data_IF_130522935237
#
_entry.id   IF_130522935237
#
_cell.length_a   1.000
_cell.length_b   1.000
_cell.length_c   1.000
_cell.angle_alpha   90.00
_cell.angle_beta   90.00
_cell.angle_gamma   90.00
#
_symmetry.space_group_name_H-M   'P 1'
#
loop_
_entity.id
_entity.type
_entity.pdbx_description
1 polymer ?
#
# COMPACT_ATOMS: atom_id res chain seq x y z
N UNK A 1 -20.35 -30.47 10.53
CA UNK A 1 -20.72 -29.26 10.92
C UNK A 1 -19.67 -28.33 9.13
N UNK A 2 -20.91 -27.98 8.77
CA UNK A 2 -20.34 -27.52 7.47
C UNK A 2 -19.58 -25.95 7.41
N UNK A 3 -18.39 -25.70 7.39
CA UNK A 3 -17.97 -25.05 7.46
C UNK A 3 -17.92 -23.93 6.33
N UNK A 4 -18.78 -24.30 5.83
CA UNK A 4 -19.11 -23.08 4.32
C UNK A 4 -20.33 -23.17 4.30
N UNK A 5 -20.70 -22.08 5.03
CA UNK A 5 -22.07 -21.22 4.25
C UNK A 5 -21.77 -20.04 2.82
N UNK A 6 -22.20 -20.71 2.31
CA UNK A 6 -22.49 -20.01 0.98
C UNK A 6 -23.30 -18.68 0.76
N UNK A 7 -22.82 -17.54 0.25
CA UNK A 7 -23.58 -16.43 -0.27
C UNK A 7 -23.38 -15.58 0.28
N UNK A 8 -22.70 -15.17 1.07
CA UNK A 8 -22.83 -13.63 2.09
C UNK A 8 -21.81 -12.58 1.66
N UNK A 9 -21.46 -12.91 0.05
CA UNK A 9 -20.39 -11.97 0.10
C UNK A 9 -19.24 -11.00 1.26
N UNK A 10 -18.48 -12.25 2.14
CA UNK A 10 -18.22 -12.00 3.49
C UNK A 10 -17.41 -12.85 3.58
N UNK A 11 -16.61 -13.93 2.59
CA UNK A 11 -15.48 -14.36 3.08
C UNK A 11 -14.03 -13.81 2.12
N UNK A 12 -13.12 -13.59 3.11
CA UNK A 12 -11.64 -12.99 3.03
C UNK A 12 -10.87 -13.73 3.33
N UNK A 13 -10.21 -13.38 2.31
CA UNK A 13 -8.62 -14.30 2.10
C UNK A 13 -7.91 -12.80 2.44
N UNK A 14 -6.98 -12.92 3.86
CA UNK A 14 -5.96 -12.26 3.96
C UNK A 14 -4.42 -13.05 3.65
N UNK A 15 -4.32 -12.75 2.63
CA UNK A 15 -2.69 -13.01 2.44
C UNK A 15 -1.01 -12.53 2.72
N UNK A 16 -0.14 -12.85 3.18
CA UNK A 16 0.64 -12.30 4.07
C UNK A 16 0.63 -11.93 5.46
N UNK A 17 -0.17 -12.58 6.00
CA UNK A 17 -0.72 -12.23 7.41
C UNK A 17 0.00 -12.57 8.34
N UNK A 18 1.15 -13.19 8.48
CA UNK A 18 2.33 -12.30 9.57
C UNK A 18 3.18 -11.14 9.38
N UNK A 19 2.89 -10.13 8.39
CA UNK A 19 3.44 -9.05 7.81
C UNK A 19 2.99 -8.09 8.99
N UNK A 20 3.56 -6.89 8.71
CA UNK A 20 3.69 -5.79 9.70
C UNK A 20 1.94 -5.17 9.40
N UNK A 21 1.55 -5.07 8.18
CA UNK A 21 -0.02 -4.41 8.28
C UNK A 21 -0.82 -4.75 8.52
N UNK A 22 -0.33 -6.32 8.08
CA UNK A 22 -1.86 -7.45 8.86
C UNK A 22 -2.59 -7.55 9.61
N UNK A 23 -2.22 -7.67 11.17
CA UNK A 23 -2.62 -7.81 12.59
C UNK A 23 -3.70 -6.78 12.06
N UNK A 24 -3.40 -5.39 11.91
CA UNK A 24 -4.54 -3.86 12.00
C UNK A 24 -5.65 -4.40 10.69
N UNK A 25 -5.46 -4.64 9.98
CA UNK A 25 -6.60 -4.97 8.66
C UNK A 25 -7.33 -5.92 9.41
N UNK A 26 -6.92 -7.47 9.65
CA UNK A 26 -7.65 -8.50 10.16
C UNK A 26 -8.53 -7.83 11.02
N UNK A 27 -8.00 -7.05 12.04
CA UNK A 27 -8.63 -6.83 13.55
C UNK A 27 -10.02 -6.08 12.70
N UNK A 28 -9.71 -5.55 11.83
CA UNK A 28 -10.57 -4.11 11.35
C UNK A 28 -12.07 -5.14 10.75
N UNK A 29 -11.28 -6.08 9.51
CA UNK A 29 -12.16 -6.77 9.13
C UNK A 29 -13.70 -7.57 9.94
N UNK A 30 -12.47 -8.07 10.84
CA UNK A 30 -13.43 -8.88 12.24
C UNK A 30 -14.74 -8.31 13.20
N UNK A 31 -14.19 -6.93 13.31
CA UNK A 31 -15.28 -5.80 13.35
C UNK A 31 -16.15 -5.91 13.00
N UNK A 32 -15.99 -5.76 11.59
CA UNK A 32 -16.42 -5.58 10.41
C UNK A 32 -17.96 -6.48 10.24
N UNK A 33 -17.59 -7.92 11.11
CA UNK A 33 -18.38 -8.91 10.56
C UNK A 33 -17.92 -10.05 9.51
N UNK A 34 -16.50 -9.64 8.91
CA UNK A 34 -15.83 -10.42 7.96
C UNK A 34 -15.68 -11.93 8.02
N UNK A 35 -16.02 -12.77 7.85
CA UNK A 35 -15.23 -14.18 7.77
C UNK A 35 -14.08 -14.28 7.00
N UNK A 36 -12.79 -14.12 8.09
CA UNK A 36 -11.38 -13.96 7.52
C UNK A 36 -10.85 -15.40 7.52
N UNK A 37 -10.01 -15.89 6.69
CA UNK A 37 -8.77 -16.77 6.45
C UNK A 37 -7.62 -16.46 6.15
N UNK A 38 -6.48 -16.43 7.06
CA UNK A 38 -5.46 -15.96 6.40
C UNK A 38 -4.57 -17.14 6.06
N UNK A 39 -3.44 -16.29 5.05
CA UNK A 39 -2.63 -17.23 4.46
C UNK A 39 -0.60 -16.52 4.57
N UNK A 40 0.31 -17.00 5.30
CA UNK A 40 1.32 -17.03 4.82
C UNK A 40 1.76 -18.03 4.26
N UNK A 41 3.62 -18.05 4.15
CA UNK A 41 4.49 -18.72 4.09
C UNK A 41 4.93 -20.13 5.12
N UNK A 42 4.74 -18.92 6.05
CA UNK A 42 4.82 -19.86 7.30
C UNK A 42 3.66 -19.64 8.44
N UNK A 43 3.97 -20.94 9.33
CA UNK A 43 2.58 -21.06 9.89
C UNK A 43 2.34 -19.57 11.01
N UNK A 44 1.13 -18.95 11.12
CA UNK A 44 0.93 -17.99 12.22
C UNK A 44 0.20 -18.57 13.29
N UNK A 45 0.94 -18.70 14.39
CA UNK A 45 -0.04 -19.29 15.64
C UNK A 45 -0.93 -18.10 16.16
N UNK A 46 -0.63 -17.04 15.82
CA UNK A 46 -1.63 -16.08 16.33
C UNK A 46 -2.72 -15.70 15.36
N UNK A 47 -2.96 -16.70 14.73
CA UNK A 47 -3.92 -16.16 13.56
C UNK A 47 -5.63 -16.21 14.03
N UNK A 48 -6.28 -15.16 13.89
CA UNK A 48 -7.60 -15.10 15.08
C UNK A 48 -8.28 -16.60 14.45
N UNK A 49 -8.20 -17.19 13.36
CA UNK A 49 -9.16 -18.24 12.51
C UNK A 49 -8.75 -19.23 11.94
N UNK A 50 -9.04 -19.52 10.61
CA UNK A 50 -8.22 -20.66 9.96
C UNK A 50 -7.29 -19.99 9.10
N UNK A 51 -6.11 -20.54 9.24
CA UNK A 51 -4.39 -20.19 8.38
C UNK A 51 -4.11 -21.22 7.73
N UNK A 52 -3.63 -21.18 6.46
CA UNK A 52 -3.18 -21.64 5.48
C UNK A 52 -2.20 -21.34 5.14
N UNK A 53 -1.25 -22.16 4.87
CA UNK A 53 0.34 -22.31 5.03
C UNK A 53 0.51 -22.34 3.38
N UNK A 54 0.96 -21.41 2.83
CA UNK A 54 1.41 -21.42 1.12
C UNK A 54 1.83 -20.89 0.86
N UNK A 55 3.04 -21.49 -0.61
CA UNK A 55 3.68 -20.69 -1.09
C UNK A 55 3.14 -19.59 -2.37
N UNK A 56 2.96 -18.72 -1.96
CA UNK A 56 2.16 -17.97 -3.64
C UNK A 56 2.92 -17.96 -4.90
N UNK A 57 3.88 -17.93 -5.01
CA UNK A 57 5.34 -18.60 -6.07
C UNK A 57 4.49 -19.72 -6.98
N UNK A 58 3.80 -20.52 -5.92
CA UNK A 58 3.41 -21.63 -6.55
C UNK A 58 1.90 -21.80 -6.96
N UNK A 59 1.50 -21.85 -8.21
CA UNK A 59 0.47 -21.15 -9.06
C UNK A 59 -0.68 -22.34 -8.22
N UNK A 60 -0.25 -23.88 -8.36
CA UNK A 60 -1.34 -24.72 -7.78
C UNK A 60 -1.81 -24.54 -6.50
N UNK A 61 -0.65 -24.41 -5.64
CA UNK A 61 -1.17 -23.59 -4.26
C UNK A 61 -1.94 -22.82 -4.44
N UNK A 62 -1.85 -21.25 -5.22
CA UNK A 62 -2.60 -20.36 -4.74
C UNK A 62 -3.99 -20.58 -5.51
N UNK A 63 -4.55 -21.49 -6.65
CA UNK A 63 -5.79 -21.92 -7.18
C UNK A 63 -6.33 -22.26 -6.37
N UNK A 64 -5.45 -23.46 -5.36
CA UNK A 64 -6.36 -23.86 -4.50
C UNK A 64 -7.15 -22.96 -3.49
N UNK A 65 -6.11 -22.57 -2.83
CA UNK A 65 -6.18 -21.32 -1.79
C UNK A 65 -7.52 -19.89 -2.40
N UNK A 66 -7.46 -19.77 -3.05
CA UNK A 66 -8.45 -18.71 -3.66
C UNK A 66 -10.00 -19.55 -3.75
N UNK A 67 -10.08 -20.49 -3.64
CA UNK A 67 -11.24 -21.05 -3.72
C UNK A 67 -12.19 -20.62 -2.85
N UNK A 68 -13.37 -20.23 -3.20
CA UNK A 68 -14.26 -20.25 -2.62
C UNK A 68 -14.47 -18.76 -1.57
N UNK A 69 -13.78 -17.60 -2.19
CA UNK A 69 -13.37 -16.64 -1.38
C UNK A 69 -14.40 -15.30 -2.18
N UNK A 70 -14.79 -14.25 -1.57
CA UNK A 70 -15.46 -13.52 -2.46
C UNK A 70 -15.01 -12.39 -2.38
N UNK A 71 -13.73 -12.36 -1.72
CA UNK A 71 -12.49 -11.39 -1.73
C UNK A 71 -11.00 -11.45 -1.32
N UNK A 72 -10.22 -11.08 -1.75
CA UNK A 72 -8.59 -11.57 -1.37
C UNK A 72 -8.15 -10.05 -1.01
N UNK A 73 -7.22 -9.86 0.81
CA UNK A 73 -6.64 -8.95 0.57
C UNK A 73 -5.09 -9.55 0.54
N UNK A 74 -4.92 -9.05 -0.64
CA UNK A 74 -3.33 -9.33 -0.67
C UNK A 74 -1.89 -8.50 -0.15
N UNK A 75 -1.87 -8.49 0.93
CA UNK A 75 -0.82 -8.12 1.82
C UNK A 75 0.56 -8.70 1.54
N UNK A 76 1.18 -9.47 0.90
CA UNK A 76 2.21 -10.77 1.04
C UNK A 76 3.37 -9.88 0.00
N UNK A 77 4.27 -9.32 0.37
CA UNK A 77 5.06 -8.70 -0.58
C UNK A 77 6.61 -8.74 0.33
N UNK A 78 7.34 -9.05 -0.48
CA UNK A 78 8.83 -8.83 0.24
C UNK A 78 9.03 -6.98 0.22
N UNK A 79 8.42 -6.47 1.43
CA UNK A 79 8.54 -5.08 1.53
C UNK A 79 9.32 -3.82 1.62
N UNK A 80 10.64 -4.72 1.63
CA UNK A 80 11.53 -3.64 2.20
C UNK A 80 13.08 -3.61 1.13
N UNK A 81 13.22 -2.87 0.54
CA UNK A 81 14.92 -2.75 -0.37
C UNK A 81 16.09 -3.12 0.99
N UNK A 82 16.66 -3.74 0.42
CA UNK A 82 17.76 -4.61 0.95
C UNK A 82 17.85 -5.74 1.97
N UNK A 83 16.19 -6.10 2.53
CA UNK A 83 15.96 -7.27 3.30
C UNK A 83 16.68 -8.69 2.16
N UNK A 84 16.19 -8.79 1.05
CA UNK A 84 16.47 -9.62 0.42
C UNK A 84 17.21 -9.23 -0.90
N UNK A 85 18.49 -10.03 -2.01
CA UNK A 85 18.37 -9.63 -3.25
C UNK A 85 17.71 -8.86 -3.88
N UNK A 86 17.67 -7.82 -4.98
CA UNK A 86 16.64 -7.19 -5.78
C UNK A 86 16.10 -7.92 -6.70
N UNK A 87 16.63 -8.46 -7.37
CA UNK A 87 16.50 -9.71 -8.28
C UNK A 87 14.95 -11.16 -7.34
N UNK A 88 15.66 -11.43 -5.86
CA UNK A 88 14.46 -12.20 -5.26
C UNK A 88 13.20 -11.05 -4.94
N UNK A 89 13.53 -10.01 -4.65
CA UNK A 89 12.01 -9.35 -4.07
C UNK A 89 11.10 -8.89 -5.53
N UNK A 90 12.03 -9.10 -6.63
CA UNK A 90 11.05 -8.61 -7.57
C UNK A 90 10.43 -9.45 -8.28
N UNK A 91 10.70 -11.14 -8.13
CA UNK A 91 10.90 -11.98 -8.34
C UNK A 91 9.38 -12.45 -7.37
N UNK A 92 9.81 -12.87 -6.33
CA UNK A 92 8.86 -13.17 -5.55
C UNK A 92 7.52 -12.09 -5.38
N UNK A 93 7.80 -10.46 -6.04
CA UNK A 93 6.39 -9.83 -5.30
C UNK A 93 5.70 -9.91 -6.93
N UNK A 94 6.34 -9.86 -8.12
CA UNK A 94 5.71 -10.30 -9.30
C UNK A 94 5.13 -11.20 -9.89
N UNK A 95 5.85 -12.81 -9.44
CA UNK A 95 5.40 -13.86 -9.51
C UNK A 95 3.83 -14.09 -8.18
N UNK A 96 3.91 -14.01 -6.98
CA UNK A 96 2.78 -13.86 -5.97
C UNK A 96 1.79 -13.27 -6.88
N UNK A 97 1.88 -11.63 -6.72
CA UNK A 97 0.65 -10.94 -7.48
C UNK A 97 0.36 -11.05 -8.80
N UNK A 98 1.16 -11.77 -9.54
CA UNK A 98 0.65 -11.97 -10.79
C UNK A 98 -0.70 -13.93 -11.05
N UNK A 99 0.40 -14.42 -9.83
CA UNK A 99 -0.93 -15.74 -9.37
C UNK A 99 -2.20 -15.59 -8.40
N UNK A 100 -1.90 -14.57 -7.81
CA UNK A 100 -3.04 -14.32 -7.11
C UNK A 100 -4.13 -14.04 -8.04
N UNK A 101 -3.73 -12.72 -8.98
CA UNK A 101 -4.72 -12.01 -10.05
C UNK A 101 -5.33 -13.00 -11.28
N UNK A 102 -4.46 -13.89 -11.10
CA UNK A 102 -4.77 -15.23 -12.71
C UNK A 102 -5.79 -16.06 -11.60
N UNK A 103 -5.17 -16.47 -10.30
CA UNK A 103 -6.30 -17.25 -9.95
C UNK A 103 -7.64 -16.85 -9.25
N UNK A 104 -7.61 -15.13 -8.93
CA UNK A 104 -8.57 -15.13 -8.31
C UNK A 104 -10.02 -14.76 -9.69
N UNK A 105 -9.31 -14.39 -11.18
CA UNK A 105 -9.84 -14.13 -12.42
C UNK A 105 -10.21 -15.73 -12.66
N UNK A 106 -9.87 -16.06 -12.88
CA UNK A 106 -9.89 -17.88 -12.69
C UNK A 106 -11.26 -18.67 -11.65
N UNK A 107 -11.33 -18.62 -10.44
CA UNK A 107 -11.95 -18.52 -9.84
C UNK A 107 -13.40 -17.55 -9.65
N UNK A 108 -13.31 -16.66 -9.83
CA UNK A 108 -14.87 -16.05 -10.00
C UNK A 108 -14.72 -14.85 -9.01
N UNK A 109 -13.76 -15.05 -8.19
CA UNK A 109 -13.59 -13.72 -6.82
C UNK A 109 -13.84 -12.84 -7.30
N UNK A 110 -14.57 -11.69 -6.53
CA UNK A 110 -15.29 -10.76 -6.98
C UNK A 110 -14.74 -9.48 -6.80
N UNK A 111 -13.45 -9.56 -5.86
CA UNK A 111 -12.60 -8.23 -5.50
C UNK A 111 -11.05 -8.59 -5.11
N UNK A 112 -9.84 -7.96 -5.85
CA UNK A 112 -8.91 -8.15 -5.04
C UNK A 112 -8.20 -6.70 -3.83
N UNK A 113 -8.03 -6.70 -3.37
CA UNK A 113 -7.71 -5.54 -3.26
C UNK A 113 -6.09 -5.71 -2.79
N UNK A 114 -5.13 -5.04 -2.52
CA UNK A 114 -3.73 -5.17 -2.53
C UNK A 114 -2.83 -4.12 -2.46
N UNK A 115 -1.65 -4.61 -1.53
CA UNK A 115 -1.06 -3.58 -1.23
C UNK A 115 -0.35 -2.71 -2.37
N UNK A 116 -0.09 -1.71 -2.97
CA UNK A 116 0.55 -0.94 -3.73
C UNK A 116 1.69 0.29 -2.33
N UNK A 117 2.18 0.91 -3.04
CA UNK A 117 2.75 1.54 -2.22
C UNK A 117 2.77 3.46 -2.74
N UNK A 118 2.67 3.86 -1.92
CA UNK A 118 3.07 5.57 -2.25
C UNK A 118 4.43 6.19 -3.10
N UNK A 119 5.48 5.37 -2.59
CA UNK A 119 6.95 5.38 -3.03
C UNK A 119 7.23 4.63 -4.37
N UNK A 120 5.96 4.44 -5.16
CA UNK A 120 6.36 4.59 -6.82
C UNK A 120 6.20 5.85 -7.32
N UNK A 121 5.58 6.88 -6.82
CA UNK A 121 5.93 8.19 -7.18
C UNK A 121 7.44 8.80 -7.26
N UNK A 122 8.07 7.63 -6.90
CA UNK A 122 9.71 7.88 -6.53
C UNK A 122 10.54 8.95 -5.65
N UNK A 123 11.71 8.55 -5.19
CA UNK A 123 12.25 9.61 -4.45
C UNK A 123 13.33 10.12 -4.77
N UNK A 124 13.63 11.44 -4.63
CA UNK A 124 14.55 12.45 -5.08
C UNK A 124 16.10 11.92 -4.67
N UNK A 125 16.01 11.27 -4.03
CA UNK A 125 17.59 10.24 -3.53
C UNK A 125 17.12 8.66 -4.16
N UNK A 126 17.35 8.26 -4.75
CA UNK A 126 16.92 6.52 -5.25
C UNK A 126 17.67 6.32 -3.89
N UNK A 127 16.82 4.92 -3.63
CA UNK A 127 16.99 4.42 -2.19
C UNK A 127 18.33 3.46 -2.64
N UNK A 128 19.72 4.46 -2.00
CA UNK A 128 21.21 3.98 -1.87
C UNK A 128 21.33 3.04 -1.31
N UNK A 129 20.65 2.46 -0.05
CA UNK A 129 20.29 1.36 0.42
C UNK A 129 19.93 -0.11 -0.17
N UNK A 130 19.48 0.09 -1.60
CA UNK A 130 19.32 -1.42 -2.31
C UNK A 130 20.26 -1.56 -3.30
N UNK A 131 21.15 -0.93 -2.84
CA UNK A 131 22.63 -0.78 -4.50
C UNK A 131 23.17 -0.09 -3.91
N UNK A 132 24.27 -0.52 -3.19
CA UNK A 132 25.84 -0.98 -3.51
C UNK A 132 26.20 -0.61 -4.74
N UNK A 133 25.46 -1.01 -5.79
CA UNK A 133 24.80 -0.45 -7.31
C UNK A 133 24.81 0.95 -7.52
N UNK A 134 24.11 1.61 -6.33
CA UNK A 134 23.06 2.65 -7.37
C UNK A 134 24.29 4.09 -6.79
N UNK A 135 25.38 3.62 -5.49
CA UNK A 135 26.09 4.51 -5.57
C UNK A 135 27.23 5.59 -6.52
N UNK A 136 27.29 4.81 -7.55
CA UNK A 136 28.11 4.93 -8.91
C UNK A 136 27.23 5.37 -9.83
N UNK A 137 26.14 4.69 -9.56
CA UNK A 137 25.32 4.68 -11.43
C UNK A 137 24.24 5.34 -11.74
N UNK A 138 23.55 6.27 -10.53
CA UNK A 138 22.54 6.79 -10.62
C UNK A 138 22.15 8.72 -10.33
N UNK A 139 23.02 9.04 -11.68
CA UNK A 139 23.09 10.86 -12.16
C UNK A 139 21.98 11.58 -11.40
N UNK A 140 22.30 12.61 -11.05
CA UNK A 140 21.89 13.22 -9.64
C UNK A 140 20.33 13.67 -10.69
N UNK A 141 20.95 14.21 -12.14
CA UNK A 141 19.65 14.90 -12.92
C UNK A 141 19.01 13.30 -13.30
N UNK A 142 18.93 12.10 -12.71
CA UNK A 142 17.50 10.81 -13.03
C UNK A 142 16.58 11.25 -12.18
N UNK A 143 16.88 11.53 -10.87
CA UNK A 143 16.06 11.97 -9.74
C UNK A 143 14.67 12.63 -9.99
N UNK A 144 13.95 11.66 -9.09
CA UNK A 144 12.33 11.91 -9.96
C UNK A 144 12.13 13.10 -8.77
N UNK A 145 11.92 14.27 -9.51
CA UNK A 145 11.38 15.79 -8.31
C UNK A 145 10.34 15.82 -9.17
N UNK A 146 9.45 16.50 -7.94
CA UNK A 146 8.11 16.90 -8.11
C UNK A 146 8.27 17.93 -8.50
N UNK A 147 6.98 18.24 -9.94
CA UNK A 147 6.94 19.03 -10.46
C UNK A 147 5.92 20.08 -10.18
N UNK A 148 5.03 19.52 -9.52
CA UNK A 148 3.27 19.51 -9.27
C UNK A 148 3.22 19.23 -7.90
N UNK A 149 2.55 19.54 -6.72
CA UNK A 149 2.16 18.89 -5.33
C UNK A 149 0.90 19.60 -5.07
N UNK A 150 -0.18 18.48 -4.23
CA UNK A 150 0.36 17.45 -4.22
C UNK A 150 0.19 16.24 -5.60
N UNK A 151 0.46 15.34 -5.30
CA UNK A 151 0.34 14.59 -6.29
C UNK A 151 -0.82 13.63 -6.09
N UNK A 152 -1.15 13.41 -8.02
CA UNK A 152 -2.37 12.25 -7.72
C UNK A 152 -2.53 11.14 -8.44
N UNK A 153 -3.36 10.64 -7.97
CA UNK A 153 -3.50 9.18 -9.05
C UNK A 153 -2.87 8.91 -10.59
N UNK A 154 -3.68 9.79 -11.17
CA UNK A 154 -2.88 10.05 -12.98
C UNK A 154 -1.77 10.43 -12.64
N UNK A 155 -0.51 10.90 -11.94
CA UNK A 155 -0.07 11.23 -12.20
C UNK A 155 1.43 10.18 -12.48
N UNK A 156 2.30 10.45 -13.45
CA UNK A 156 3.32 9.39 -13.62
C UNK A 156 4.21 8.75 -12.59
N UNK A 157 3.54 7.63 -12.20
CA UNK A 157 4.99 6.74 -11.63
C UNK A 157 5.99 6.63 -11.97
N UNK A 158 7.15 7.13 -11.13
CA UNK A 158 8.24 6.97 -11.22
C UNK A 158 9.12 6.36 -9.89
N UNK A 159 9.12 4.81 -10.40
CA UNK A 159 9.71 4.38 -9.24
C UNK A 159 11.20 4.37 -9.47
N UNK A 160 12.25 4.52 -7.91
CA UNK A 160 13.36 4.55 -8.19
C UNK A 160 14.42 3.16 -7.44
N UNK A 161 13.26 2.08 -6.84
CA UNK A 161 13.50 0.89 -6.75
C UNK A 161 12.98 -0.20 -7.40
N UNK A 162 13.80 -1.38 -7.37
CA UNK A 162 13.35 -2.92 -7.52
C UNK A 162 11.93 -2.81 -6.77
N UNK A 163 11.45 -3.03 -6.00
CA UNK A 163 10.42 -3.31 -4.83
C UNK A 163 9.57 -1.91 -5.59
N UNK A 164 9.78 -0.50 -5.83
CA UNK A 164 8.81 -0.01 -6.02
C UNK A 164 7.88 -0.05 -7.37
N UNK A 165 9.27 -0.42 -8.66
CA UNK A 165 9.37 -1.24 -9.85
C UNK A 165 8.13 -2.48 -9.92
N UNK A 166 8.35 -3.40 -8.99
CA UNK A 166 7.62 -4.20 -8.67
C UNK A 166 6.11 -3.16 -8.45
N UNK A 167 5.66 -2.97 -7.56
CA UNK A 167 4.54 -2.20 -7.16
C UNK A 167 3.41 -1.83 -8.76
N UNK A 168 4.89 -0.77 -9.11
CA UNK A 168 4.28 -0.17 -10.22
C UNK A 168 3.92 -1.13 -11.88
N UNK A 169 4.18 -2.25 -11.94
CA UNK A 169 4.39 -2.90 -12.89
C UNK A 169 2.86 -3.88 -12.57
N UNK A 170 2.65 -4.25 -11.37
CA UNK A 170 1.83 -5.09 -10.65
C UNK A 170 0.09 -4.29 -10.73
N UNK A 171 0.71 -3.06 -10.86
CA UNK A 171 -0.62 -2.44 -11.09
C UNK A 171 -1.55 -1.72 -12.55
N UNK A 172 -0.06 -1.55 -13.25
CA UNK A 172 -0.48 -2.33 -15.27
C UNK A 172 -0.63 -3.28 -15.13
N UNK A 173 -0.06 -4.58 -14.25
CA UNK A 173 -0.76 -5.97 -14.41
C UNK A 173 -2.39 -6.19 -14.54
N UNK A 174 -2.85 -5.25 -13.05
CA UNK A 174 -4.39 -5.37 -13.21
C UNK A 174 -4.81 -4.60 -14.02
N UNK A 175 -4.72 -3.93 -14.26
CA UNK A 175 -5.20 -3.26 -15.43
C UNK A 175 -5.22 -4.22 -16.93
N UNK A 176 -4.10 -4.71 -17.24
CA UNK A 176 -4.15 -5.66 -18.30
C UNK A 176 -4.99 -6.95 -17.92
N UNK A 177 -5.18 -6.83 -17.09
CA UNK A 177 -6.16 -8.51 -16.47
C UNK A 177 -7.47 -8.32 -16.94
N UNK A 178 -8.30 -6.85 -16.55
CA UNK A 178 -9.10 -6.64 -16.69
C UNK A 178 -9.96 -6.74 -18.05
N UNK A 179 -8.31 -6.54 -19.42
CA UNK A 179 -8.77 -6.62 -20.45
C UNK A 179 -9.02 -7.84 -21.30
N UNK A 180 -8.77 -9.24 -20.15
CA UNK A 180 -8.90 -10.34 -20.36
C UNK A 180 -10.07 -10.73 -20.13
N UNK A 181 -11.31 -10.15 -19.86
CA UNK A 181 -12.50 -10.41 -19.72
C UNK A 181 -12.64 -10.72 -18.29
N UNK A 182 -12.13 -10.54 -17.70
CA UNK A 182 -12.76 -11.16 -16.03
C UNK A 182 -13.76 -9.77 -15.46
N UNK A 183 -14.78 -10.77 -14.62
CA UNK A 183 -15.08 -9.50 -13.51
C UNK A 183 -14.76 -9.22 -12.23
N UNK A 184 -13.57 -9.90 -11.93
CA UNK A 184 -12.92 -9.65 -10.90
C UNK A 184 -12.59 -7.66 -10.61
N UNK A 185 -12.59 -7.32 -9.72
CA UNK A 185 -12.36 -5.97 -9.85
C UNK A 185 -11.27 -6.02 -8.41
N UNK A 186 -10.14 -4.76 -9.29
CA UNK A 186 -8.65 -4.88 -8.79
C UNK A 186 -8.54 -3.37 -8.12
N UNK A 187 -8.32 -3.52 -6.40
CA UNK A 187 -7.93 -2.34 -6.05
C UNK A 187 -6.69 -2.03 -5.24
N UNK A 188 -6.02 -1.64 -6.37
CA UNK A 188 -4.96 -1.19 -5.84
C UNK A 188 -4.62 0.19 -4.23
N UNK A 189 -4.39 -0.24 -3.25
CA UNK A 189 -4.16 0.63 -2.13
C UNK A 189 -2.56 1.36 -2.44
N UNK A 190 -2.63 2.53 -2.71
CA UNK A 190 -0.99 3.13 -2.68
C UNK A 190 -0.61 3.42 -0.80
N UNK A 191 -0.56 3.04 -0.20
CA UNK A 191 -0.49 2.80 0.94
C UNK A 191 0.56 3.99 1.16
N UNK A 192 1.02 4.90 2.09
CA UNK A 192 1.85 5.82 3.12
C UNK A 192 2.92 4.99 4.01
N UNK A 193 3.75 5.75 4.37
CA UNK A 193 4.52 4.71 5.72
C UNK A 193 3.60 4.88 6.61
N UNK A 194 2.93 3.42 6.59
CA UNK A 194 2.23 2.60 8.28
C UNK A 194 3.02 2.65 9.18
N UNK A 195 2.19 3.32 9.94
CA UNK A 195 2.66 3.73 11.30
C UNK A 195 1.40 3.11 12.89
N UNK A 196 2.06 2.54 13.61
CA UNK A 196 1.55 2.29 14.45
C UNK A 196 1.44 3.36 15.89
N UNK A 197 0.60 4.13 16.92
CA UNK A 197 0.44 5.03 17.61
C UNK A 197 2.07 5.28 18.45
N UNK A 198 2.55 4.08 18.63
CA UNK A 198 3.67 3.96 19.97
C UNK A 198 4.98 4.25 18.50
N UNK A 199 4.81 4.31 17.29
CA UNK A 199 6.13 5.11 16.34
C UNK A 199 6.27 6.56 16.18
N UNK A 200 5.06 7.33 16.71
CA UNK A 200 4.99 8.16 16.30
C UNK A 200 6.04 9.54 16.55
N UNK A 201 7.01 8.75 18.03
CA UNK A 201 8.31 9.42 18.66
C UNK A 201 9.44 9.53 17.74
N UNK A 202 9.15 8.41 16.43
CA UNK A 202 9.99 8.46 15.71
C UNK A 202 10.37 9.53 14.65
N UNK A 203 9.29 10.41 14.90
CA UNK A 203 9.23 11.27 13.78
C UNK A 203 10.02 12.47 14.28
N UNK A 204 10.01 12.52 15.75
CA UNK A 204 11.10 14.02 16.20
C UNK A 204 12.33 13.53 15.49
N UNK A 205 12.87 12.40 15.00
CA UNK A 205 14.02 12.27 14.77
C UNK A 205 13.76 12.84 12.93
N UNK A 206 12.90 12.69 12.17
CA UNK A 206 12.72 13.09 11.14
C UNK A 206 12.68 15.14 11.13
N UNK A 207 12.01 15.69 12.55
CA UNK A 207 11.53 16.67 12.46
C UNK A 207 13.21 17.48 12.50
N UNK A 208 14.25 16.74 13.19
CA UNK A 208 15.67 17.39 13.31
C UNK A 208 16.58 17.54 11.66
N UNK A 209 15.96 16.35 11.34
CA UNK A 209 16.61 15.30 9.93
C UNK A 209 15.30 15.20 9.06
N UNK A 210 14.77 16.59 8.18
CA UNK A 210 14.05 16.83 6.94
C UNK A 210 14.34 15.86 6.16
N UNK A 211 15.57 16.23 5.60
CA UNK A 211 16.62 15.69 4.52
C UNK A 211 16.16 13.83 4.47
N UNK A 212 16.30 13.44 5.40
CA UNK A 212 16.11 11.57 5.84
C UNK A 212 15.12 11.42 5.33
N UNK A 213 13.78 11.89 5.41
CA UNK A 213 12.80 11.56 4.81
C UNK A 213 11.64 12.40 3.59
N UNK A 214 12.73 13.45 3.12
CA UNK A 214 12.22 13.94 1.92
C UNK A 214 11.41 13.27 0.29
N UNK A 215 12.22 11.86 0.39
CA UNK A 215 11.85 11.23 -0.68
C UNK A 215 10.59 10.49 -0.52
N UNK A 216 9.84 10.36 0.73
CA UNK A 216 8.19 10.06 0.92
C UNK A 216 7.54 11.26 0.93
N UNK A 217 7.99 12.31 0.62
CA UNK A 217 7.34 13.58 0.87
C UNK A 217 6.97 13.65 2.20
N UNK A 218 6.90 13.03 3.13
CA UNK A 218 7.14 12.97 4.63
C UNK A 218 5.36 12.67 4.99
N UNK A 219 5.01 11.77 4.20
CA UNK A 219 3.81 11.13 4.60
C UNK A 219 3.61 10.11 5.33
N UNK A 220 2.68 9.43 5.80
CA UNK A 220 2.35 8.54 6.61
C UNK A 220 0.86 7.86 6.22
N UNK A 221 0.64 6.76 7.03
CA UNK A 221 -1.12 6.74 7.93
C UNK A 221 -0.94 6.01 8.81
N UNK A 222 -1.89 5.69 10.08
CA UNK A 222 -1.97 5.23 11.02
C UNK A 222 -2.88 3.73 10.52
N UNK A 223 -2.51 2.88 11.05
CA UNK A 223 -2.69 1.79 10.87
C UNK A 223 -4.31 1.28 10.74
N UNK A 224 -4.95 2.06 12.02
CA UNK A 224 -6.58 1.95 11.96
C UNK A 224 -6.83 2.69 10.52
N UNK A 225 -6.30 3.76 10.09
CA UNK A 225 -6.90 4.65 8.89
C UNK A 225 -6.30 3.50 7.80
N UNK A 226 -5.41 3.36 7.46
CA UNK A 226 -4.94 2.32 6.42
C UNK A 226 -6.16 0.79 6.67
N UNK A 227 -6.38 0.56 7.76
CA UNK A 227 -7.47 -0.67 8.20
C UNK A 227 -8.63 -0.53 7.16
N UNK A 228 -9.01 0.78 8.04
CA UNK A 228 -10.42 1.40 7.70
C UNK A 228 -9.95 1.52 5.99
N UNK A 229 -9.37 1.87 4.97
CA UNK A 229 -9.32 2.34 3.44
C UNK A 229 -9.29 0.82 3.16
N UNK A 230 -8.74 -0.21 3.47
CA UNK A 230 -9.04 -1.90 2.74
C UNK A 230 -10.31 -2.29 2.76
N UNK A 231 -10.98 -1.81 4.57
CA UNK A 231 -12.85 -2.47 4.65
C UNK A 231 -13.48 -1.60 3.57
N UNK A 232 -13.10 -0.23 3.26
CA UNK A 232 -14.05 0.87 2.45
C UNK A 232 -13.80 0.22 1.00
N UNK A 233 -12.73 0.07 0.57
CA UNK A 233 -12.86 -0.39 -0.73
C UNK A 233 -13.40 -2.14 -1.11
N UNK A 234 -13.13 -2.94 0.08
CA UNK A 234 -13.99 -4.36 -0.13
C UNK A 234 -15.83 -3.37 -0.33
N UNK A 235 -16.33 -2.64 0.40
CA UNK A 235 -17.48 -2.65 -0.14
C UNK A 235 -18.48 -1.39 -0.90
N UNK A 236 -17.04 -0.51 -1.27
CA UNK A 236 -17.20 0.39 -2.39
C UNK A 236 -17.47 -0.07 -3.34
N UNK A 237 -18.63 0.84 -4.15
CA UNK A 237 -19.15 0.13 -5.85
C UNK A 237 -18.34 0.55 -6.52
N UNK A 238 -17.36 0.13 -6.93
CA UNK A 238 -16.13 -0.11 -7.92
C UNK A 238 -16.35 -0.64 -8.69
N UNK A 239 -15.76 -0.65 -9.87
CA UNK A 239 -15.10 -1.91 -11.32
C UNK A 239 -14.02 -1.47 -11.56
N UNK A 240 -13.75 -2.71 -12.16
CA UNK A 240 -12.63 -2.63 -13.24
C UNK A 240 -10.90 -2.37 -12.07
N UNK A 241 -9.73 -2.00 -12.45
CA UNK A 241 -8.49 -1.68 -11.82
C UNK A 241 -8.66 -0.48 -11.49
N UNK A 242 -8.38 -0.08 -10.15
CA UNK A 242 -8.54 1.44 -9.70
C UNK A 242 -7.27 1.43 -9.00
N UNK A 243 -6.76 2.46 -8.56
CA UNK A 243 -5.56 2.87 -7.60
C UNK A 243 -5.60 4.01 -6.80
N UNK A 244 -5.43 4.05 -5.57
CA UNK A 244 -6.28 5.42 -4.82
C UNK A 244 -4.56 5.50 -3.46
N UNK A 245 -4.43 6.57 -3.24
CA UNK A 245 -3.52 6.95 -2.19
C UNK A 245 -3.97 6.78 -1.16
N UNK A 246 -3.36 5.91 0.01
CA UNK A 246 -4.44 5.67 1.28
C UNK A 246 -3.03 6.50 2.21
N UNK A 247 -2.89 7.97 2.42
CA UNK A 247 -2.49 8.35 3.62
C UNK A 247 -3.34 9.19 4.81
N UNK A 248 -2.65 9.71 6.22
CA UNK A 248 -2.94 10.83 6.70
C UNK A 248 -3.45 11.94 6.34
N UNK A 249 -4.41 13.04 6.54
CA UNK A 249 -4.58 14.27 5.54
C UNK A 249 -3.56 15.36 6.19
N UNK A 250 -2.39 15.11 7.11
CA UNK A 250 -1.15 15.99 7.61
C UNK A 250 -0.07 14.85 6.64
N UNK A 251 1.31 15.18 6.89
CA UNK A 251 2.37 15.28 6.70
C UNK A 251 3.17 14.86 8.54
N UNK A 252 3.70 13.65 8.31
CA UNK A 252 4.81 13.75 9.98
C UNK A 252 5.69 14.94 10.32
N UNK A 253 5.57 15.72 9.65
CA UNK A 253 6.42 17.15 9.62
C UNK A 253 5.87 18.31 10.60
N UNK A 254 6.41 18.44 11.79
CA UNK A 254 6.18 19.82 12.64
C UNK A 254 6.34 21.46 11.67
N UNK A 255 6.75 20.79 10.65
CA UNK A 255 6.93 22.30 9.65
C UNK A 255 5.80 22.86 8.76
N UNK A 256 5.56 23.48 8.38
CA UNK A 256 4.45 24.05 7.08
C UNK A 256 4.87 23.25 5.73
N UNK A 257 3.97 22.45 5.54
CA UNK A 257 3.98 21.52 3.70
C UNK A 257 4.47 22.76 3.02
N UNK A 258 4.36 23.67 2.76
CA UNK A 258 4.49 25.02 1.35
C UNK A 258 5.65 24.92 1.81
N UNK A 259 6.85 25.41 3.14
CA UNK A 259 8.19 25.22 3.41
C UNK A 259 8.97 24.56 3.23
N UNK A 260 8.20 23.09 3.11
CA UNK A 260 9.30 21.92 3.06
C UNK A 260 9.40 21.98 1.40
N UNK A 261 8.47 21.95 1.14
CA UNK A 261 8.27 22.30 -1.08
C UNK A 261 9.10 23.50 -1.06
N UNK A 262 9.10 24.31 -0.24
CA UNK A 262 10.24 25.88 -0.77
C UNK A 262 11.59 25.21 -0.81
N UNK A 263 12.24 24.55 0.61
CA UNK A 263 13.39 24.03 0.87
C UNK A 263 13.83 22.88 -0.18
N UNK A 264 13.14 21.78 -0.43
CA UNK A 264 13.73 20.58 -1.00
C UNK A 264 12.88 20.59 -2.42
N UNK A 265 11.78 21.28 -2.93
CA UNK A 265 11.43 21.16 -4.12
C UNK A 265 11.24 22.55 -4.92
N UNK A 266 12.39 23.59 -4.94
CA UNK A 266 12.29 24.74 -4.91
C UNK A 266 11.17 25.41 -6.34
N UNK A 267 11.40 23.84 -7.61
CA UNK A 267 11.06 24.27 -8.78
C UNK A 267 9.56 23.62 -9.03
N UNK A 268 9.09 23.00 -7.96
CA UNK A 268 7.48 22.34 -7.63
C UNK A 268 6.37 23.65 -7.53
N UNK A 269 5.69 23.46 -8.25
CA UNK A 269 4.12 24.12 -7.89
C UNK A 269 3.29 23.65 -7.00
N UNK A 270 2.81 24.42 -6.38
CA UNK A 270 2.22 23.61 -5.18
C UNK A 270 0.54 24.57 -5.56
N UNK A 271 -0.40 23.32 -5.46
CA UNK A 271 -1.76 24.11 -5.02
C UNK A 271 -2.21 24.73 -4.05
N UNK A 272 -2.81 25.56 -4.35
CA UNK A 272 -3.39 27.16 -3.20
C UNK A 272 -4.19 26.26 -2.27
N UNK A 273 -5.06 25.43 -2.85
CA UNK A 273 -5.90 24.65 -1.29
C UNK A 273 -5.30 23.67 -0.28
N UNK A 274 -3.78 23.64 -0.39
CA UNK A 274 -2.94 22.42 0.46
C UNK A 274 -3.35 23.09 1.75
N UNK A 275 -3.81 22.51 2.66
CA UNK A 275 -3.54 22.70 4.05
C UNK A 275 -1.88 23.06 4.79
N UNK A 276 -2.03 24.03 6.06
CA UNK A 276 -0.92 24.40 6.30
C UNK A 276 0.39 22.99 6.40
N UNK A 277 0.01 22.03 6.75
CA UNK A 277 0.29 21.18 7.23
C UNK A 277 0.01 19.52 6.11
N UNK A 278 -0.80 20.37 5.11
CA UNK A 278 -1.40 18.65 4.38
C UNK A 278 -0.82 18.16 3.82
N UNK A 279 -1.06 16.60 3.80
CA UNK A 279 -0.64 15.51 2.89
C UNK A 279 0.19 16.17 1.82
N UNK A 280 1.17 15.79 1.20
CA UNK A 280 1.98 15.78 -0.42
C UNK A 280 1.77 14.97 -2.17
N UNK A 281 0.46 13.91 -1.20
CA UNK A 281 -0.31 13.35 -1.78
C UNK A 281 -1.83 13.13 -1.68
N UNK A 282 -2.28 13.39 -2.46
CA UNK A 282 -3.97 13.74 -2.47
C UNK A 282 -4.57 12.66 -2.30
N UNK A 283 -5.46 12.60 -0.89
CA UNK A 283 -6.52 11.53 -0.73
C UNK A 283 -7.62 11.86 -1.38
N UNK A 284 -8.05 12.65 -2.02
CA UNK A 284 -9.73 12.80 -2.54
C UNK A 284 -10.14 12.06 -3.41
N UNK A 285 -9.23 11.42 -4.60
CA UNK A 285 -9.91 10.21 -5.23
C UNK A 285 -10.47 8.92 -3.85
N UNK A 286 -9.70 8.77 -2.87
CA UNK A 286 -10.10 7.74 -2.01
C UNK A 286 -11.44 8.10 -1.59
N UNK A 287 -11.46 9.51 -0.72
CA UNK A 287 -12.52 10.08 -0.19
C UNK A 287 -13.65 9.83 -0.95
N UNK A 288 -13.74 10.67 -2.39
CA UNK A 288 -14.73 10.28 -2.97
C UNK A 288 -15.56 9.41 -3.58
N UNK A 289 -14.55 8.43 -3.74
CA UNK A 289 -15.01 7.07 -4.34
C UNK A 289 -14.95 5.75 -3.17
N UNK A 290 -14.05 6.09 -2.38
CA UNK A 290 -14.43 5.28 -1.43
C UNK A 290 -14.85 5.19 0.26
N UNK A 291 -15.01 6.68 0.16
CA UNK A 291 -15.58 6.87 1.70
C UNK A 291 -14.34 7.42 2.50
N UNK A 292 -13.05 7.19 2.36
CA UNK A 292 -11.91 7.67 2.87
C UNK A 292 -11.76 8.72 3.64
N UNK A 293 -11.49 8.46 5.15
CA UNK A 293 -11.89 9.64 6.25
C UNK A 293 -10.85 9.15 7.13
N UNK A 294 -9.50 9.40 6.94
CA UNK A 294 -8.66 9.46 8.20
C UNK A 294 -8.72 9.78 9.91
N UNK A 295 -8.76 9.21 10.48
CA UNK A 295 -9.22 9.56 11.79
C UNK A 295 -7.70 10.15 12.81
N UNK A 296 -6.78 10.11 12.86
CA UNK A 296 -5.78 9.42 13.73
C UNK A 296 -4.86 10.18 12.44
N UNK A 297 -4.59 11.43 13.74
CA UNK A 297 -3.22 12.33 13.28
C UNK A 297 -1.95 12.17 14.42
N UNK A 298 -1.02 12.11 14.49
CA UNK A 298 -0.08 12.18 15.76
C UNK A 298 -0.14 14.07 16.57
N UNK A 299 -0.50 14.46 15.65
CA UNK A 299 -0.48 16.32 16.24
C UNK A 299 -2.19 16.07 17.18
N UNK A 300 -2.75 15.03 16.98
CA UNK A 300 -3.78 14.55 18.06
C UNK A 300 -3.03 13.95 19.43
N UNK A 301 -2.05 13.26 19.47
CA UNK A 301 -1.55 12.53 20.37
C UNK A 301 -0.09 13.59 20.82
N UNK A 302 0.70 13.86 20.16
CA UNK A 302 2.20 14.56 20.67
C UNK A 302 1.63 15.76 20.79
N UNK A 303 2.71 16.24 22.32
CA UNK A 303 2.76 17.50 22.61
C UNK A 303 4.18 18.56 21.07
N UNK A 304 4.00 19.01 21.08
CA UNK A 304 4.86 19.81 20.09
C UNK A 304 5.67 20.69 21.09
N UNK A 305 6.84 20.36 21.61
CA UNK A 305 7.70 21.07 22.47
C UNK A 305 7.98 22.76 21.57
#
# INVERSE_FOLDING_TARGET
MSYFKTGTGRRVLVTGSAGFAAPGIIKELLEAGYWVTTSDRELDPNSPGRHIVADLCNFGEVTELVEGFDTIVHLAATRMAGVRPASATFENNMISTYNIFRAASMMGVRRVIWASSCGIMGSPMGDISETGWASGVLRPEARAVPTKLPYVEEDDPRPMTTYHTSKVMCEWLAKQTQLWGTDTTFVSLRYGNMCYPEMYEEFRYSWAHPEARFYHLWNYVEMRDAAQACRLAIEADIKGAQEYFITAEDTFMNVPSRDLVKQYFPGATVNNELAEYGTLLSIDKARRELGYAPQYSWRNVMELD
#
